data_IF_940591633573
#
_entry.id   IF_940591633573
#
_cell.length_a   1.000
_cell.length_b   1.000
_cell.length_c   1.000
_cell.angle_alpha   90.00
_cell.angle_beta   90.00
_cell.angle_gamma   90.00
#
_symmetry.space_group_name_H-M   'P 1'
#
loop_
_entity.id
_entity.type
_entity.pdbx_description
1 polymer ?
#
# COMPACT_ATOMS: atom_id res chain seq x y z
N UNK A 1 5.94 -10.50 -9.31
CA UNK A 1 7.48 -9.71 -8.65
C UNK A 1 8.22 -10.83 -7.83
N UNK A 2 7.02 -11.38 -6.47
CA UNK A 2 7.63 -12.31 -5.57
C UNK A 2 8.63 -13.37 -6.42
N UNK A 3 8.42 -13.93 -7.37
CA UNK A 3 9.63 -15.17 -8.03
C UNK A 3 10.67 -14.29 -8.64
N UNK A 4 9.99 -13.27 -9.34
CA UNK A 4 11.10 -12.65 -10.28
C UNK A 4 12.53 -11.66 -9.04
N UNK A 5 11.88 -11.22 -8.04
CA UNK A 5 12.30 -10.62 -7.70
C UNK A 5 12.92 -10.69 -6.10
N UNK A 6 12.18 -10.72 -5.24
CA UNK A 6 11.90 -11.28 -3.75
C UNK A 6 12.80 -12.37 -3.67
N UNK A 7 12.31 -13.74 -4.05
CA UNK A 7 13.13 -14.87 -4.20
C UNK A 7 14.28 -14.69 -4.63
N UNK A 8 14.52 -14.20 -5.85
CA UNK A 8 16.32 -13.83 -6.17
C UNK A 8 16.74 -13.23 -5.39
N UNK A 9 16.26 -12.29 -4.91
CA UNK A 9 17.23 -11.34 -3.82
C UNK A 9 17.80 -11.87 -2.38
N UNK A 10 16.61 -12.82 -1.81
CA UNK A 10 17.08 -13.91 -0.71
C UNK A 10 18.30 -15.22 -1.23
N UNK A 11 18.18 -15.61 -2.74
CA UNK A 11 18.72 -16.40 -2.79
C UNK A 11 19.98 -15.90 -3.09
N UNK A 12 20.35 -14.60 -3.45
CA UNK A 12 21.79 -13.81 -3.03
C UNK A 12 22.27 -13.47 -1.68
N UNK A 13 21.64 -13.15 -1.13
CA UNK A 13 21.69 -12.57 0.41
C UNK A 13 21.77 -13.35 1.30
N UNK A 14 21.82 -14.91 0.90
CA UNK A 14 20.99 -16.34 1.53
C UNK A 14 20.78 -15.95 3.08
N UNK A 15 19.81 -15.49 2.75
CA UNK A 15 18.01 -14.64 3.94
C UNK A 15 17.14 -15.00 3.48
N UNK A 16 15.84 -15.45 4.29
CA UNK A 16 15.04 -15.60 4.22
C UNK A 16 14.38 -14.13 4.92
N UNK A 17 13.45 -13.02 3.98
CA UNK A 17 13.43 -12.44 5.13
C UNK A 17 11.64 -12.05 3.96
N UNK A 18 11.56 -12.43 3.24
CA UNK A 18 9.67 -12.56 2.44
C UNK A 18 9.25 -13.73 2.60
N UNK A 19 7.39 -13.82 2.66
CA UNK A 19 6.85 -15.05 2.69
C UNK A 19 5.69 -14.92 1.75
N UNK A 20 5.69 -15.65 1.01
CA UNK A 20 4.75 -15.13 -0.63
C UNK A 20 3.04 -16.19 -0.25
N UNK A 21 1.74 -15.88 -0.24
CA UNK A 21 0.57 -16.02 0.09
C UNK A 21 -0.32 -16.40 -1.09
N UNK A 22 -0.42 -16.78 -1.85
CA UNK A 22 -1.67 -16.94 -2.98
C UNK A 22 -3.21 -16.81 -2.80
N UNK A 23 -3.74 -16.26 -2.51
CA UNK A 23 -5.08 -15.63 -1.28
C UNK A 23 -6.25 -15.42 -2.62
N UNK A 24 -7.22 -16.14 -2.84
CA UNK A 24 -8.23 -15.83 -3.75
C UNK A 24 -9.69 -15.57 -3.44
N UNK A 25 -9.85 -14.98 -2.02
CA UNK A 25 -11.18 -14.52 -1.41
C UNK A 25 -10.77 -13.60 0.07
N UNK A 26 -11.51 -12.83 0.21
CA UNK A 26 -11.45 -12.01 1.39
C UNK A 26 -11.08 -13.12 2.86
N UNK A 27 -11.92 -14.12 2.97
CA UNK A 27 -11.50 -14.91 4.18
C UNK A 27 -10.10 -15.65 4.10
N UNK A 28 -9.51 -16.12 3.13
CA UNK A 28 -8.43 -16.62 3.09
C UNK A 28 -7.65 -15.51 2.85
N UNK A 29 -7.23 -14.22 2.52
CA UNK A 29 -6.39 -12.94 3.14
C UNK A 29 -6.65 -12.72 4.48
N UNK A 30 -7.82 -12.68 5.40
CA UNK A 30 -7.84 -12.80 6.41
C UNK A 30 -7.08 -13.94 7.42
N UNK A 31 -7.22 -15.10 7.26
CA UNK A 31 -6.30 -16.27 7.60
C UNK A 31 -4.93 -15.91 7.58
N UNK A 32 -4.02 -15.44 5.73
CA UNK A 32 -3.36 -15.34 6.31
C UNK A 32 -2.52 -14.36 6.59
N UNK A 33 -3.51 -12.89 6.73
CA UNK A 33 -2.80 -12.12 7.67
C UNK A 33 -3.23 -12.60 9.48
N UNK A 34 -3.67 -13.28 9.58
CA UNK A 34 -3.67 -13.65 10.72
C UNK A 34 -2.76 -14.75 11.13
N UNK A 35 -2.00 -15.52 10.55
CA UNK A 35 -1.10 -16.23 10.68
C UNK A 35 0.45 -15.22 10.26
N UNK A 36 0.48 -14.39 9.67
CA UNK A 36 1.14 -13.42 9.99
C UNK A 36 1.52 -12.63 11.11
N UNK A 37 0.36 -12.59 12.00
CA UNK A 37 0.18 -11.72 13.01
C UNK A 37 0.50 -12.63 14.28
N UNK A 38 0.40 -14.02 13.89
CA UNK A 38 1.14 -14.90 14.85
C UNK A 38 2.57 -15.00 14.91
N UNK A 39 3.12 -14.94 14.21
CA UNK A 39 4.74 -14.47 13.66
C UNK A 39 5.27 -13.81 13.70
N UNK A 40 4.90 -12.65 13.87
CA UNK A 40 5.44 -11.07 14.38
C UNK A 40 5.54 -10.61 15.56
N UNK A 41 6.60 -9.75 15.72
CA UNK A 41 7.51 -9.66 16.80
C UNK A 41 6.85 -7.97 17.15
N UNK A 42 7.04 -7.62 18.53
CA UNK A 42 6.42 -5.91 18.51
C UNK A 42 8.45 -5.12 18.25
N UNK A 43 8.25 -4.24 17.19
CA UNK A 43 9.34 -3.68 16.74
C UNK A 43 9.91 -4.26 15.51
N UNK A 44 9.15 -5.18 15.31
CA UNK A 44 9.43 -5.72 13.43
C UNK A 44 8.87 -4.73 12.51
N UNK A 45 9.34 -4.43 11.58
CA UNK A 45 9.39 -3.96 10.34
C UNK A 45 8.91 -4.54 9.41
N UNK A 46 7.51 -4.47 9.34
CA UNK A 46 6.76 -5.26 8.81
C UNK A 46 5.98 -4.72 7.08
N UNK A 47 6.68 -5.01 5.91
CA UNK A 47 6.25 -4.60 4.69
C UNK A 47 5.05 -5.73 3.83
N UNK A 48 3.62 -5.26 4.08
CA UNK A 48 2.57 -6.16 3.34
C UNK A 48 2.38 -5.38 1.95
N UNK A 49 2.74 -6.31 0.35
CA UNK A 49 2.51 -6.30 -0.24
C UNK A 49 1.49 -6.65 -0.86
N UNK A 50 1.07 -6.37 -1.43
CA UNK A 50 -0.78 -6.70 -2.18
C UNK A 50 -1.01 -6.21 -3.63
N UNK A 51 -0.76 -7.80 -4.28
CA UNK A 51 -0.86 -7.73 -6.18
C UNK A 51 -2.06 -7.99 -6.28
N UNK A 52 -3.24 -7.55 -6.84
CA UNK A 52 -4.34 -7.70 -7.49
C UNK A 52 -5.08 -7.09 -8.33
N UNK A 53 -6.32 -6.97 -8.38
CA UNK A 53 -7.56 -6.22 -8.99
C UNK A 53 -7.95 -4.91 -7.70
N UNK A 54 -7.72 -3.36 -8.19
CA UNK A 54 -7.93 -2.54 -7.24
C UNK A 54 -9.10 -1.67 -7.99
N UNK A 55 -9.62 -1.54 -7.16
CA UNK A 55 -11.37 -0.39 -7.62
C UNK A 55 -11.52 0.92 -6.19
N UNK A 56 -12.51 1.47 -6.59
CA UNK A 56 -12.70 2.55 -5.67
C UNK A 56 -13.13 2.17 -4.38
N UNK A 57 -14.01 1.01 -4.68
CA UNK A 57 -14.54 0.49 -3.42
C UNK A 57 -13.50 -0.48 -2.33
N UNK A 58 -12.81 -1.10 -2.58
CA UNK A 58 -11.84 -2.38 -2.22
C UNK A 58 -11.20 -3.09 -3.26
N UNK A 59 -10.93 -4.47 -2.90
CA UNK A 59 -9.46 -5.11 -3.14
C UNK A 59 -10.48 -5.67 -3.55
N UNK A 60 -10.48 -6.48 -5.24
CA UNK A 60 -10.92 -7.62 -5.99
C UNK A 60 -10.38 -9.01 -5.90
N UNK A 61 -10.76 -9.88 -5.96
CA UNK A 61 -10.19 -11.00 -5.69
C UNK A 61 -10.62 -12.16 -7.05
N UNK A 62 -9.63 -13.39 -7.47
CA UNK A 62 -10.46 -13.81 -8.66
C UNK A 62 -11.58 -14.97 -8.31
N UNK A 63 -12.15 -14.83 -7.13
CA UNK A 63 -13.58 -15.31 -7.29
C UNK A 63 -14.61 -14.54 -7.85
N UNK A 64 -14.26 -13.08 -7.66
CA UNK A 64 -15.51 -11.96 -8.07
C UNK A 64 -15.74 -11.53 -6.63
N UNK A 65 -14.88 -11.45 -5.56
CA UNK A 65 -15.11 -11.04 -4.43
C UNK A 65 -14.74 -9.78 -3.69
N UNK A 66 -15.59 -8.51 -3.67
CA UNK A 66 -14.21 -7.47 -3.02
C UNK A 66 -14.28 -6.86 -1.64
N UNK A 67 -13.05 -7.06 -1.11
CA UNK A 67 -12.96 -6.38 0.37
C UNK A 67 -13.22 -5.20 0.61
N UNK A 68 -13.82 -4.90 1.11
CA UNK A 68 -14.03 -2.87 0.98
C UNK A 68 -12.79 -2.43 1.77
N UNK A 69 -12.28 -1.56 1.62
CA UNK A 69 -11.54 -0.80 2.45
C UNK A 69 -11.14 -0.54 3.39
N UNK A 70 -12.69 -0.37 4.13
CA UNK A 70 -12.94 -0.36 5.89
C UNK A 70 -12.97 -1.78 6.07
N UNK A 71 -12.48 -2.96 5.73
CA UNK A 71 -12.89 -4.37 6.33
C UNK A 71 -11.25 -5.10 5.85
N UNK A 72 -10.35 -4.21 4.73
CA UNK A 72 -9.37 -4.30 4.62
C UNK A 72 -8.64 -3.54 5.81
N UNK A 73 -8.69 -2.40 6.55
CA UNK A 73 -8.08 -1.78 7.63
C UNK A 73 -8.26 -2.28 8.60
N UNK A 74 -9.66 -3.09 8.75
CA UNK A 74 -10.18 -3.77 10.19
C UNK A 74 -9.14 -4.92 10.37
N UNK A 75 -8.47 -5.79 9.19
CA UNK A 75 -8.10 -7.29 8.57
C UNK A 75 -6.42 -6.62 9.16
N UNK A 76 -5.89 -5.42 8.79
CA UNK A 76 -4.46 -5.37 9.03
C UNK A 76 -3.86 -4.47 10.01
N UNK A 77 -4.89 -3.77 10.75
CA UNK A 77 -4.80 -3.39 12.03
C UNK A 77 -3.95 -3.83 13.19
N UNK A 78 -4.58 -4.95 13.59
CA UNK A 78 -4.00 -6.01 13.93
C UNK A 78 -2.38 -5.66 14.08
N UNK A 79 -1.80 -6.00 12.85
CA UNK A 79 -0.43 -6.12 12.36
C UNK A 79 0.17 -4.88 12.59
N UNK A 80 -0.14 -3.70 12.20
CA UNK A 80 0.27 -2.23 12.50
C UNK A 80 0.12 -2.09 14.57
N UNK A 81 -0.78 -2.76 14.85
CA UNK A 81 -0.39 -2.36 16.32
C UNK A 81 0.91 -3.34 16.84
N UNK A 82 0.62 -4.56 17.04
CA UNK A 82 1.89 -5.59 17.13
C UNK A 82 3.10 -5.40 16.84
N UNK A 83 3.25 -4.90 15.55
CA UNK A 83 4.43 -4.28 15.30
C UNK A 83 5.13 -3.26 16.33
N UNK A 84 4.30 -2.44 16.89
CA UNK A 84 4.68 -0.71 17.53
C UNK A 84 4.63 0.21 16.59
N UNK A 85 3.39 -0.44 15.02
CA UNK A 85 3.34 0.63 14.31
C UNK A 85 4.20 0.87 13.34
N UNK A 86 4.70 -0.14 12.94
CA UNK A 86 5.64 -0.48 12.27
C UNK A 86 5.62 -0.72 10.68
N UNK A 87 4.19 -1.40 10.36
CA UNK A 87 3.26 -1.88 9.54
C UNK A 87 3.41 -0.63 8.28
N UNK A 88 4.26 -1.21 6.96
CA UNK A 88 4.56 -0.61 5.78
C UNK A 88 3.41 -1.28 4.82
N UNK A 89 2.21 -0.51 4.07
CA UNK A 89 1.32 -1.39 3.27
C UNK A 89 1.96 -0.63 1.69
N UNK A 90 2.32 -1.65 0.59
CA UNK A 90 2.57 -1.38 -0.59
C UNK A 90 1.26 -2.40 -1.66
N UNK A 91 0.33 -1.27 -2.32
CA UNK A 91 -0.73 -1.39 -3.21
C UNK A 91 -0.26 -1.27 -4.79
N UNK A 92 0.12 -3.08 -4.98
CA UNK A 92 0.33 -2.82 -6.44
C UNK A 92 -1.15 -3.57 -7.26
N UNK A 93 -1.65 -2.36 -7.56
CA UNK A 93 -3.15 -2.59 -8.02
C UNK A 93 -3.29 -1.01 -8.46
N UNK A 94 -4.28 -1.03 -9.05
CA UNK A 94 -5.16 0.24 -9.56
C UNK A 94 -6.00 0.93 -8.55
N UNK A 95 -5.93 2.39 -8.86
CA UNK A 95 -6.42 3.58 -7.58
C UNK A 95 -5.99 3.04 -6.44
N UNK A 96 -5.39 2.42 -6.06
CA UNK A 96 -5.43 2.28 -4.17
C UNK A 96 -5.14 3.59 -3.83
N UNK A 97 -5.14 4.45 -4.02
CA UNK A 97 -5.55 5.56 -3.41
C UNK A 97 -6.67 5.56 -2.69
N UNK A 98 -8.01 5.50 -3.22
CA UNK A 98 -9.26 5.30 -3.24
C UNK A 98 -9.10 4.81 -2.02
N UNK A 99 -8.65 4.07 -0.92
CA UNK A 99 -8.39 3.36 0.42
C UNK A 99 -8.54 4.63 1.55
N UNK A 100 -8.21 6.19 1.02
CA UNK A 100 -8.06 7.28 1.79
C UNK A 100 -9.72 7.47 2.76
N UNK A 101 -10.31 7.23 1.57
CA UNK A 101 -11.77 7.25 1.95
C UNK A 101 -12.69 6.88 3.07
N UNK A 102 -11.97 5.46 3.73
CA UNK A 102 -12.56 4.60 4.95
C UNK A 102 -11.63 4.94 5.69
N UNK A 103 -11.08 5.98 5.93
CA UNK A 103 -10.03 6.14 6.99
C UNK A 103 -10.98 6.29 8.32
N UNK A 104 -11.32 6.39 9.38
CA UNK A 104 -11.87 6.34 10.46
C UNK A 104 -10.91 7.72 11.42
N UNK A 105 -10.74 9.03 12.38
CA UNK A 105 -10.23 9.37 12.84
C UNK A 105 -10.33 8.80 14.72
N UNK A 106 -10.81 8.12 14.80
CA UNK A 106 -11.73 7.70 16.34
C UNK A 106 -10.63 6.19 16.51
N UNK A 107 -10.40 5.44 15.31
CA UNK A 107 -9.81 4.48 15.52
C UNK A 107 -8.26 4.91 15.02
N UNK A 108 -7.34 3.46 15.33
CA UNK A 108 -6.06 3.47 16.15
C UNK A 108 -5.48 3.42 14.37
N UNK A 109 -4.57 4.02 13.68
CA UNK A 109 -4.09 4.34 12.36
C UNK A 109 -3.81 2.50 11.70
N UNK A 110 -4.47 1.61 10.22
CA UNK A 110 -4.13 0.52 10.23
C UNK A 110 -2.69 0.52 9.72
N UNK A 111 -1.72 1.29 9.57
CA UNK A 111 -0.49 1.60 8.89
C UNK A 111 0.21 2.37 9.52
N UNK A 112 1.25 2.64 9.31
CA UNK A 112 2.31 3.48 9.38
C UNK A 112 2.67 4.56 8.06
N UNK A 113 2.69 3.96 6.76
CA UNK A 113 3.11 4.52 5.69
C UNK A 113 2.09 3.72 4.42
N UNK A 114 1.69 4.08 3.22
CA UNK A 114 1.54 3.00 1.93
C UNK A 114 2.38 3.73 0.92
N UNK A 115 2.34 2.99 0.20
CA UNK A 115 2.37 3.40 -1.30
C UNK A 115 1.21 2.75 -1.72
N UNK A 116 0.63 3.73 -3.17
CA UNK A 116 -0.65 3.35 -3.83
C UNK A 116 -0.22 4.20 -5.37
N UNK A 117 -1.56 3.80 -5.85
CA UNK A 117 -1.93 4.26 -7.21
C UNK A 117 -3.00 5.16 -7.10
N UNK A 118 -2.71 6.12 -8.31
CA UNK A 118 -3.88 7.41 -8.00
C UNK A 118 -4.59 6.91 -9.54
N UNK A 119 -4.47 6.11 -10.32
CA UNK A 119 -5.07 5.73 -11.65
C UNK A 119 -5.11 4.46 -11.72
N UNK A 120 -5.45 3.99 -12.82
CA UNK A 120 -5.44 2.55 -13.80
C UNK A 120 -3.77 2.78 -13.71
N UNK A 121 -3.57 1.43 -13.79
CA UNK A 121 -1.98 1.32 -13.99
C UNK A 121 -1.88 -0.52 -14.94
N UNK A 122 -1.13 -0.73 -15.35
CA UNK A 122 -1.13 -2.23 -16.37
C UNK A 122 -0.11 -3.01 -15.31
N UNK A 123 -0.10 -4.09 -15.78
CA UNK A 123 0.68 -5.12 -15.16
C UNK A 123 2.23 -4.90 -15.56
N UNK A 124 2.70 -4.06 -16.58
CA UNK A 124 3.83 -3.97 -17.27
C UNK A 124 4.19 -2.76 -15.98
N UNK A 125 3.76 -1.68 -16.02
CA UNK A 125 3.46 -0.71 -15.14
C UNK A 125 4.42 -0.84 -13.22
N UNK A 126 3.13 -1.70 -13.22
CA UNK A 126 3.58 -2.38 -12.04
C UNK A 126 4.63 -2.95 -11.74
N UNK A 127 4.79 -4.03 -12.55
CA UNK A 127 6.12 -4.41 -12.92
C UNK A 127 7.53 -4.10 -12.65
N UNK A 128 7.56 -3.32 -14.11
CA UNK A 128 8.34 -2.20 -14.21
C UNK A 128 9.12 -1.40 -12.81
N UNK A 129 7.90 -0.80 -12.42
CA UNK A 129 8.05 0.31 -11.14
C UNK A 129 8.37 -0.43 -10.03
N UNK A 130 8.05 -1.25 -9.90
CA UNK A 130 8.33 -2.11 -8.62
C UNK A 130 9.81 -2.94 -8.71
N UNK A 131 10.10 -3.27 -9.76
CA UNK A 131 11.42 -3.32 -9.65
C UNK A 131 12.35 -3.06 -9.87
N UNK A 132 12.40 -1.47 -10.20
CA UNK A 132 13.42 -0.16 -9.63
C UNK A 132 13.67 -0.12 -8.40
N UNK A 133 11.66 -0.07 -7.47
CA UNK A 133 11.92 0.01 -6.10
C UNK A 133 12.66 -0.83 -5.05
N UNK A 134 12.26 -2.09 -6.00
CA UNK A 134 13.24 -3.32 -4.82
C UNK A 134 14.54 -3.44 -5.19
N UNK A 135 15.43 -2.96 -5.91
CA UNK A 135 16.90 -3.04 -6.56
C UNK A 135 17.34 -2.07 -6.08
N UNK A 136 16.77 -0.82 -5.96
CA UNK A 136 17.25 0.48 -5.17
C UNK A 136 17.29 0.41 -3.55
N UNK A 137 16.08 -0.21 -2.91
CA UNK A 137 15.82 -0.68 -1.78
C UNK A 137 16.73 -1.24 -1.16
N UNK A 138 16.64 -2.85 -2.24
CA UNK A 138 17.81 -3.78 -1.17
C UNK A 138 19.17 -3.36 -1.28
N UNK A 139 19.49 -2.28 -2.71
CA UNK A 139 20.89 -2.14 -2.47
C UNK A 139 21.68 -0.57 -1.34
N UNK A 140 20.20 0.05 -1.38
CA UNK A 140 20.53 1.29 -0.56
C UNK A 140 20.26 1.34 0.86
N UNK A 141 19.13 0.54 1.34
CA UNK A 141 17.93 0.39 2.37
C UNK A 141 17.66 1.87 2.38
N UNK A 142 17.21 2.54 1.09
CA UNK A 142 16.37 3.85 1.59
C UNK A 142 15.34 3.55 1.28
N UNK A 143 14.06 4.00 1.36
CA UNK A 143 13.25 3.89 1.08
C UNK A 143 12.47 4.66 0.01
N UNK A 144 13.34 6.38 0.31
CA UNK A 144 13.05 7.55 -0.87
C UNK A 144 13.78 7.65 -1.69
N UNK A 145 14.62 7.11 -2.02
CA UNK A 145 15.57 6.77 -3.08
C UNK A 145 14.73 5.65 -4.21
N UNK A 146 14.33 4.75 -3.42
CA UNK A 146 13.98 3.64 -3.67
C UNK A 146 12.21 4.05 -4.92
N UNK A 147 11.36 5.06 -3.94
CA UNK A 147 10.26 5.46 -4.47
C UNK A 147 10.61 6.48 -5.39
N UNK A 148 11.58 7.02 -5.21
CA UNK A 148 11.91 7.90 -6.40
C UNK A 148 12.27 7.00 -7.88
N UNK A 149 12.80 5.74 -7.42
CA UNK A 149 13.13 5.10 -9.03
C UNK A 149 11.90 4.57 -9.07
N UNK A 150 10.96 3.96 -8.19
CA UNK A 150 9.21 3.36 -8.62
C UNK A 150 9.09 4.70 -9.73
N UNK A 151 8.74 6.05 -9.08
CA UNK A 151 8.11 7.21 -10.07
C UNK A 151 8.79 7.49 -10.82
N UNK A 152 10.04 7.30 -11.41
CA UNK A 152 10.89 7.96 -12.09
C UNK A 152 10.93 6.81 -13.40
N UNK A 153 10.48 5.74 -13.03
CA UNK A 153 10.42 4.68 -14.08
C UNK A 153 8.80 4.31 -15.09
N UNK A 154 8.49 4.83 -13.91
CA UNK A 154 6.21 4.94 -14.91
C UNK A 154 5.89 6.29 -14.39
N UNK A 155 5.66 7.21 -15.88
CA UNK A 155 5.10 8.37 -15.62
C UNK A 155 4.19 8.24 -16.70
N UNK A 156 3.53 8.97 -16.80
CA UNK A 156 2.07 9.38 -18.22
C UNK A 156 2.87 10.58 -19.40
N UNK A 157 2.32 10.94 -20.32
CA UNK A 157 2.80 11.67 -21.35
C UNK A 157 3.20 13.26 -20.77
N UNK A 158 2.54 13.14 -19.54
CA UNK A 158 3.16 14.79 -18.85
C UNK A 158 4.18 14.81 -17.63
N UNK A 159 5.20 13.58 -17.37
CA UNK A 159 5.84 13.28 -16.74
C UNK A 159 5.21 12.41 -15.48
N UNK A 160 4.02 12.53 -14.68
CA UNK A 160 3.43 12.45 -13.62
C UNK A 160 3.65 10.71 -13.57
N UNK A 161 3.83 10.88 -12.51
CA UNK A 161 3.93 9.20 -11.60
C UNK A 161 2.43 8.72 -11.43
N UNK A 162 1.81 7.71 -11.48
CA UNK A 162 0.91 6.88 -10.65
C UNK A 162 1.02 6.54 -9.09
N UNK A 163 2.03 6.55 -9.04
CA UNK A 163 2.57 6.07 -7.49
C UNK A 163 2.75 7.08 -6.65
N UNK A 164 2.31 6.97 -5.19
CA UNK A 164 2.51 7.48 -4.18
C UNK A 164 2.94 7.08 -3.15
N UNK A 165 3.28 7.70 -2.18
CA UNK A 165 3.80 7.53 -0.95
C UNK A 165 3.12 8.62 0.20
N UNK A 166 2.11 8.02 0.99
CA UNK A 166 1.87 9.16 1.97
C UNK A 166 1.81 7.84 3.34
N UNK A 167 2.10 8.63 4.36
CA UNK A 167 1.89 8.07 6.14
C UNK A 167 0.73 8.26 6.65
N UNK A 168 0.54 7.22 7.33
CA UNK A 168 -0.80 7.67 8.54
C UNK A 168 -1.06 8.90 8.99
N UNK A 169 0.16 9.70 8.89
CA UNK A 169 -0.20 10.92 9.67
C UNK A 169 -0.49 12.20 8.83
N UNK A 170 0.40 12.11 7.83
CA UNK A 170 0.47 13.09 6.77
C UNK A 170 -1.45 13.19 6.20
N UNK A 171 -1.75 12.00 6.11
CA UNK A 171 -3.20 11.37 5.66
C UNK A 171 -4.70 12.06 6.75
N UNK A 172 -4.20 11.57 8.38
CA UNK A 172 -5.02 12.29 8.83
C UNK A 172 -5.08 14.07 8.98
N UNK A 173 -3.57 14.49 8.66
CA UNK A 173 -3.43 15.96 9.43
C UNK A 173 -4.64 16.63 7.71
N UNK A 174 -4.51 15.87 6.84
CA UNK A 174 -4.87 16.46 5.72
C UNK A 174 -6.43 16.49 5.46
N UNK A 175 -6.66 15.33 5.83
CA UNK A 175 -8.21 14.81 6.21
C UNK A 175 -8.90 15.33 7.30
N UNK A 176 -8.58 16.26 7.81
CA UNK A 176 -9.30 16.39 9.67
C UNK A 176 -8.82 17.37 10.30
N UNK A 177 -7.78 17.92 9.59
CA UNK A 177 -7.00 19.75 10.15
C UNK A 177 -7.42 20.50 9.01
N UNK A 178 -8.94 21.27 8.91
CA UNK A 178 -8.60 22.04 7.77
C UNK A 178 -7.73 23.53 7.91
N UNK A 179 -7.04 23.86 9.07
CA UNK A 179 -6.76 24.62 9.63
C UNK A 179 -5.22 25.14 8.72
N UNK A 180 -4.69 24.08 8.38
CA UNK A 180 -3.54 23.49 7.29
C UNK A 180 -3.73 24.49 5.77
N UNK A 181 -3.64 25.50 5.63
CA UNK A 181 -3.37 26.40 4.19
C UNK A 181 -2.56 25.67 3.17
N UNK A 182 -2.65 24.67 3.07
CA UNK A 182 -2.35 24.06 2.08
C UNK A 182 -3.34 23.02 1.28
N UNK A 183 -3.49 23.50 -0.16
CA UNK A 183 -4.33 22.37 -1.29
C UNK A 183 -3.57 21.30 -0.82
N UNK A 184 -4.31 20.18 -0.28
CA UNK A 184 -3.41 18.85 0.21
C UNK A 184 -3.09 18.29 -0.90
N UNK A 185 -2.36 17.09 -1.21
CA UNK A 185 -2.50 16.30 -1.94
C UNK A 185 -3.56 15.35 -2.43
N UNK A 186 -4.12 15.43 -1.16
CA UNK A 186 -5.32 14.58 -0.90
C UNK A 186 -6.56 14.96 -1.45
N UNK A 187 -6.51 15.87 -1.16
CA UNK A 187 -7.88 16.67 -1.90
C UNK A 187 -8.10 16.87 -3.39
N UNK A 188 -6.59 17.23 -3.44
CA UNK A 188 -6.70 17.03 -5.31
C UNK A 188 -6.68 15.97 -5.87
N UNK A 189 -6.48 14.33 -5.05
CA UNK A 189 -6.52 13.30 -5.52
C UNK A 189 -7.84 13.05 -5.72
N UNK A 190 -8.63 13.06 -4.48
CA UNK A 190 -10.14 13.16 -4.08
C UNK A 190 -10.95 13.33 -5.02
N UNK A 191 -10.48 14.64 -5.75
CA UNK A 191 -11.76 15.23 -6.16
C UNK A 191 -11.13 14.82 -8.17
N UNK A 192 -10.20 14.43 -8.53
CA UNK A 192 -9.91 13.74 -9.41
C UNK A 192 -10.27 12.48 -9.50
N UNK A 193 -10.02 11.95 -7.82
CA UNK A 193 -11.14 10.34 -8.32
C UNK A 193 -12.31 10.71 -8.36
N UNK A 194 -13.57 11.74 -8.03
CA UNK A 194 -14.40 11.63 -8.03
C UNK A 194 -15.12 11.03 -6.51
N UNK A 195 -14.37 11.04 -6.11
CA UNK A 195 -14.51 10.53 -4.41
C UNK A 195 -15.35 11.24 -3.67
N UNK A 196 -16.63 10.96 -2.92
CA UNK A 196 -17.26 12.17 -2.18
C UNK A 196 -16.41 12.16 -0.93
N UNK A 197 -16.45 13.33 -0.73
CA UNK A 197 -15.75 13.79 0.39
C UNK A 197 -17.26 13.81 1.87
N UNK A 198 -17.08 12.99 2.25
CA UNK A 198 -17.89 12.61 3.67
C UNK A 198 -18.29 13.74 4.42
N UNK A 199 -18.47 14.81 4.63
CA UNK A 199 -18.96 15.56 5.46
C UNK A 199 -19.60 14.99 6.38
N UNK A 200 -18.25 14.74 7.99
CA UNK A 200 -18.45 14.14 9.01
C UNK A 200 -18.87 15.11 10.43
#
# INVERSE_FOLDING_TARGET
>A
LYHDVLQYKEYHKRESFSSFYDVNSSEEFRLAVQGIEKSILEGDILTLQIETHGCDEGIGFNNGEILKWKDFYNIIRPLNIKTGHLLFVVMAMCKSIAMISAINPEERAPYRAFICTTRKVTSDEICRGFLAFYDKYFNLLDISQALTALQNEVKDDNGYSPFQALSAESVFDETFNPNRNNSSLVDNQLEQLNIPITDS
#
